data_IF_919246553842
#
_entry.id   IF_919246553842
#
_cell.length_a   1.000
_cell.length_b   1.000
_cell.length_c   1.000
_cell.angle_alpha   90.00
_cell.angle_beta   90.00
_cell.angle_gamma   90.00
#
_symmetry.space_group_name_H-M   'P 1'
#
loop_
_entity.id
_entity.type
_entity.pdbx_description
1 polymer ?
#
# COMPACT_ATOMS: atom_id res chain seq x y z
N UNK A 1 -4.83 -10.13 -19.78
CA UNK A 1 -4.86 -10.85 -18.48
C UNK A 1 -6.14 -11.09 -17.91
N UNK A 2 -6.71 -12.90 -17.95
CA UNK A 2 -8.56 -12.81 -17.66
C UNK A 2 -8.02 -12.19 -16.02
N UNK A 3 -9.38 -11.89 -15.61
CA UNK A 3 -9.93 -11.23 -14.56
C UNK A 3 -9.51 -11.75 -13.19
N UNK A 4 -10.51 -13.13 -13.57
CA UNK A 4 -10.23 -14.80 -12.68
C UNK A 4 -8.72 -14.04 -12.15
N UNK A 5 -7.59 -14.18 -12.66
CA UNK A 5 -6.35 -14.31 -12.24
C UNK A 5 -5.69 -13.36 -11.72
N UNK A 6 -6.15 -11.80 -11.81
CA UNK A 6 -5.92 -10.83 -11.21
C UNK A 6 -6.60 -10.66 -9.84
N UNK A 7 -7.65 -11.30 -10.19
CA UNK A 7 -8.93 -11.40 -8.52
C UNK A 7 -8.15 -12.68 -7.68
N UNK A 8 -7.33 -13.86 -8.35
CA UNK A 8 -6.23 -14.63 -7.14
C UNK A 8 -5.13 -14.26 -7.17
N UNK A 9 -4.32 -13.07 -7.95
CA UNK A 9 -3.42 -12.45 -7.20
C UNK A 9 -3.64 -11.71 -6.12
N UNK A 10 -4.27 -11.11 -6.24
CA UNK A 10 -5.06 -10.01 -5.20
C UNK A 10 -5.52 -10.86 -4.07
N UNK A 11 -6.13 -12.36 -3.80
CA UNK A 11 -6.61 -13.19 -2.81
C UNK A 11 -4.55 -12.87 -2.40
N UNK A 12 -3.73 -13.64 -2.75
CA UNK A 12 -2.73 -14.19 -2.29
C UNK A 12 -2.05 -12.71 -1.75
N UNK A 13 -1.97 -11.53 -2.47
CA UNK A 13 -1.60 -10.30 -1.78
C UNK A 13 -2.68 -10.00 -0.69
N UNK A 14 -3.67 -10.35 -0.37
CA UNK A 14 -4.32 -10.44 1.01
C UNK A 14 -3.76 -10.90 1.80
N UNK A 15 -3.27 -12.59 1.85
CA UNK A 15 -2.97 -13.06 2.57
C UNK A 15 -1.22 -12.73 3.43
N UNK A 16 -0.70 -12.15 2.15
CA UNK A 16 1.01 -11.81 2.62
C UNK A 16 0.83 -10.61 3.02
N UNK A 17 -0.05 -9.47 3.20
CA UNK A 17 -0.36 -8.65 3.95
C UNK A 17 -0.27 -8.82 5.08
N UNK A 18 -1.28 -10.43 5.20
CA UNK A 18 -1.85 -10.37 7.17
C UNK A 18 -0.45 -11.30 7.65
N UNK A 19 -0.05 -11.69 6.56
CA UNK A 19 1.48 -12.26 7.19
C UNK A 19 2.37 -11.12 7.61
N UNK A 20 2.86 -10.34 6.85
CA UNK A 20 3.14 -8.86 7.76
C UNK A 20 3.08 -8.43 8.72
N UNK A 21 1.60 -8.48 8.67
CA UNK A 21 0.91 -7.46 9.85
C UNK A 21 1.34 -8.37 10.98
N UNK A 22 0.66 -9.90 10.80
CA UNK A 22 1.53 -10.54 12.08
C UNK A 22 2.77 -10.29 12.36
N UNK A 23 3.80 -10.40 11.36
CA UNK A 23 5.03 -10.52 12.27
C UNK A 23 5.50 -9.11 12.93
N UNK A 24 5.00 -7.95 12.17
CA UNK A 24 5.16 -6.73 12.90
C UNK A 24 4.15 -6.52 14.19
N UNK A 25 3.46 -7.48 14.44
CA UNK A 25 2.80 -7.58 15.38
C UNK A 25 3.35 -8.56 16.58
N UNK A 26 3.63 -9.47 16.40
CA UNK A 26 4.81 -10.17 16.93
C UNK A 26 6.09 -9.61 17.34
N UNK A 27 6.71 -8.85 16.33
CA UNK A 27 7.57 -8.25 16.93
C UNK A 27 7.51 -7.03 17.78
N UNK A 28 6.56 -6.14 17.65
CA UNK A 28 6.16 -5.20 19.17
C UNK A 28 5.75 -6.58 20.53
N UNK A 29 5.30 -7.39 20.51
CA UNK A 29 4.95 -7.99 21.51
C UNK A 29 6.05 -8.79 22.17
N UNK A 30 6.78 -9.03 21.60
CA UNK A 30 8.40 -9.96 21.56
C UNK A 30 8.69 -9.54 22.66
N UNK A 31 8.93 -8.36 23.74
CA UNK A 31 10.35 -7.20 24.03
C UNK A 31 11.62 -7.22 23.69
N UNK A 32 11.51 -6.98 22.18
CA UNK A 32 12.64 -6.87 21.54
C UNK A 32 12.30 -5.49 21.40
N UNK A 33 11.79 -5.08 21.05
CA UNK A 33 11.49 -3.04 20.68
C UNK A 33 11.22 -2.44 21.80
N UNK A 34 11.96 -1.40 21.38
CA UNK A 34 12.15 -0.73 22.74
C UNK A 34 10.78 0.09 22.73
N UNK A 35 10.02 0.56 24.65
CA UNK A 35 9.14 1.04 24.79
C UNK A 35 8.71 2.09 24.18
N UNK A 36 7.76 2.60 23.98
CA UNK A 36 7.54 4.13 23.69
C UNK A 36 7.04 3.61 21.53
N UNK A 37 7.34 4.67 20.75
CA UNK A 37 7.25 5.20 19.52
C UNK A 37 7.47 3.58 18.85
N UNK A 38 8.39 2.92 18.90
CA UNK A 38 8.30 1.92 17.78
C UNK A 38 7.58 0.88 18.45
N UNK A 39 6.96 0.90 19.44
CA UNK A 39 6.37 -0.27 20.10
C UNK A 39 4.93 0.12 18.95
N UNK A 40 4.14 1.09 19.58
CA UNK A 40 3.36 1.84 19.00
C UNK A 40 3.42 1.56 17.23
N UNK A 41 4.01 2.08 16.75
CA UNK A 41 4.35 2.00 15.23
C UNK A 41 4.04 0.62 15.14
N UNK A 42 4.56 -0.05 15.41
CA UNK A 42 4.54 -1.67 14.84
C UNK A 42 3.09 -2.29 15.36
N UNK A 43 2.75 -2.01 16.50
CA UNK A 43 1.49 -2.84 16.98
C UNK A 43 0.73 -1.78 15.76
N UNK A 44 0.46 -0.76 15.43
CA UNK A 44 -0.58 0.18 15.12
C UNK A 44 -0.22 -0.18 13.23
N UNK A 45 0.79 -0.11 13.27
CA UNK A 45 0.71 -0.60 11.54
C UNK A 45 0.39 -2.28 11.31
N UNK A 46 1.27 -3.17 12.35
CA UNK A 46 0.54 -4.10 12.46
C UNK A 46 -0.74 -4.78 12.21
N UNK A 47 -1.55 -3.71 13.07
CA UNK A 47 -3.22 -3.72 12.82
C UNK A 47 -3.61 -3.41 11.22
N UNK A 48 -3.33 -2.49 11.35
CA UNK A 48 -3.41 -1.87 10.01
C UNK A 48 -3.53 -2.75 8.65
N UNK A 49 -2.13 -3.35 8.46
CA UNK A 49 -1.87 -4.37 7.33
C UNK A 49 -3.06 -5.41 8.11
N UNK A 50 -3.41 -6.06 8.28
CA UNK A 50 -4.39 -7.60 8.70
C UNK A 50 -5.40 -6.71 8.50
N UNK A 51 -5.96 -5.76 8.59
CA UNK A 51 -7.40 -5.07 8.35
C UNK A 51 -7.53 -5.29 7.04
N UNK A 52 -6.36 -4.10 6.39
CA UNK A 52 -6.17 -4.39 4.59
C UNK A 52 -6.84 -5.83 3.74
N UNK A 53 -5.47 -6.71 4.57
CA UNK A 53 -5.53 -7.97 4.32
C UNK A 53 -6.87 -8.46 4.42
N UNK A 54 -7.88 -8.39 5.40
CA UNK A 54 -8.62 -9.23 5.19
C UNK A 54 -9.72 -8.23 4.41
N UNK A 55 -9.69 -7.44 4.07
CA UNK A 55 -10.60 -6.85 3.29
C UNK A 55 -10.16 -7.03 2.02
N UNK A 56 -9.37 -7.37 1.49
CA UNK A 56 -8.67 -7.97 0.10
C UNK A 56 -9.23 -9.21 0.09
N UNK A 57 -9.36 -10.16 0.98
CA UNK A 57 -9.67 -11.10 0.61
C UNK A 57 -11.28 -11.12 0.79
N UNK A 58 -11.95 -10.76 1.74
CA UNK A 58 -13.35 -10.45 1.59
C UNK A 58 -13.76 -10.04 0.00
N UNK A 59 -13.23 -9.00 -0.50
CA UNK A 59 -12.97 -8.57 -1.72
C UNK A 59 -13.17 -9.32 -2.83
N UNK A 60 -12.01 -10.47 -2.86
CA UNK A 60 -11.74 -11.10 -3.75
C UNK A 60 -12.45 -12.32 -3.82
N UNK A 61 -13.40 -12.97 -2.85
CA UNK A 61 -14.09 -14.56 -2.69
C UNK A 61 -14.79 -13.71 -2.87
N UNK A 62 -15.64 -13.16 -2.60
CA UNK A 62 -17.19 -12.22 -2.61
C UNK A 62 -17.48 -11.93 -4.57
N UNK A 63 -16.17 -11.55 -4.87
CA UNK A 63 -15.99 -11.16 -6.83
C UNK A 63 -15.73 -12.76 -7.37
N UNK A 64 -14.96 -13.92 -6.67
CA UNK A 64 -14.98 -15.11 -7.21
C UNK A 64 -16.00 -15.67 -7.40
N UNK A 65 -16.96 -15.85 -6.37
CA UNK A 65 -18.32 -16.81 -5.78
C UNK A 65 -19.48 -16.17 -6.94
N UNK A 66 -19.34 -14.64 -7.62
CA UNK A 66 -20.55 -14.24 -8.23
C UNK A 66 -20.41 -13.27 -9.16
N UNK A 67 -20.26 -14.29 -10.19
CA UNK A 67 -20.25 -13.72 -11.88
C UNK A 67 -20.99 -12.56 -12.22
N UNK A 68 -22.19 -12.09 -11.61
CA UNK A 68 -22.48 -11.11 -11.96
C UNK A 68 -22.12 -9.79 -11.33
N UNK A 69 -21.31 -9.87 -10.02
CA UNK A 69 -21.07 -8.83 -8.91
C UNK A 69 -19.08 -8.72 -10.08
N UNK A 70 -18.52 -10.08 -10.47
CA UNK A 70 -17.43 -10.22 -11.44
C UNK A 70 -17.33 -9.16 -12.58
N UNK A 71 -18.52 -9.24 -13.34
CA UNK A 71 -18.43 -8.58 -14.45
C UNK A 71 -18.62 -7.03 -14.17
N UNK A 72 -19.07 -7.08 -13.46
CA UNK A 72 -20.00 -5.55 -13.08
C UNK A 72 -18.50 -4.22 -12.44
N UNK A 73 -17.68 -5.23 -11.82
CA UNK A 73 -16.26 -4.94 -11.48
C UNK A 73 -15.70 -4.47 -12.50
N UNK A 74 -15.63 -5.83 -13.43
CA UNK A 74 -14.42 -5.81 -14.46
C UNK A 74 -14.49 -4.46 -15.97
N UNK A 75 -16.41 -4.09 -15.63
CA UNK A 75 -16.20 -3.19 -16.68
C UNK A 75 -16.21 -2.01 -15.74
N UNK A 76 -16.15 -1.75 -14.90
CA UNK A 76 -16.21 -0.50 -13.59
C UNK A 76 -14.25 -0.36 -13.85
N UNK A 77 -13.15 -1.54 -13.83
CA UNK A 77 -11.99 -1.01 -13.76
C UNK A 77 -11.62 -1.04 -15.21
N UNK A 78 -11.85 -1.10 -16.34
CA UNK A 78 -11.36 -1.16 -17.21
C UNK A 78 -12.19 0.25 -18.22
N UNK A 79 -13.10 0.80 -17.67
CA UNK A 79 -13.85 1.83 -18.28
C UNK A 79 -12.73 3.38 -17.96
N UNK A 80 -12.35 3.66 -19.58
CA UNK A 80 -11.58 4.60 -19.87
C UNK A 80 -11.52 5.86 -19.07
N UNK A 81 -12.66 6.29 -18.44
CA UNK A 81 -12.78 7.09 -17.91
C UNK A 81 -12.27 6.88 -16.41
N UNK A 82 -12.98 6.25 -15.37
CA UNK A 82 -11.90 5.45 -13.86
C UNK A 82 -10.75 5.33 -14.34
N UNK A 83 -9.87 4.92 -15.57
CA UNK A 83 -8.86 4.60 -15.67
C UNK A 83 -8.27 6.36 -15.29
N UNK A 84 -8.66 7.30 -16.12
CA UNK A 84 -7.96 8.22 -16.22
C UNK A 84 -8.44 9.08 -15.35
N UNK A 85 -9.48 9.32 -14.25
CA UNK A 85 -9.48 9.53 -13.12
C UNK A 85 -8.72 9.09 -11.90
N UNK A 86 -8.59 7.80 -12.05
CA UNK A 86 -7.71 7.29 -11.38
C UNK A 86 -5.73 7.13 -11.41
N UNK A 87 -5.58 7.21 -12.43
CA UNK A 87 -4.21 7.86 -13.05
C UNK A 87 -3.91 9.63 -12.43
N UNK A 88 -5.01 10.16 -12.30
CA UNK A 88 -5.36 11.76 -11.90
C UNK A 88 -4.94 11.67 -10.41
N UNK A 89 -5.40 10.76 -9.57
CA UNK A 89 -5.06 11.06 -8.60
C UNK A 89 -4.32 10.12 -7.82
N UNK A 90 -3.85 8.94 -8.46
CA UNK A 90 -2.35 8.46 -7.97
C UNK A 90 -1.05 9.70 -8.25
N UNK A 91 -1.27 10.58 -9.46
CA UNK A 91 -0.52 11.53 -9.46
C UNK A 91 -0.55 12.36 -8.31
N UNK A 92 -1.64 12.68 -8.04
CA UNK A 92 -2.09 13.90 -6.90
C UNK A 92 -1.59 13.22 -5.50
N UNK A 93 -2.43 11.88 -5.27
CA UNK A 93 -1.48 11.24 -4.27
C UNK A 93 0.01 10.66 -3.60
N UNK A 94 0.49 10.45 -4.50
CA UNK A 94 1.83 10.64 -4.81
C UNK A 94 2.83 11.94 -4.30
N UNK A 95 2.00 13.21 -4.96
CA UNK A 95 2.50 14.49 -4.73
C UNK A 95 2.30 14.55 -3.31
N UNK A 96 0.84 14.86 -2.66
CA UNK A 96 0.45 14.95 -1.21
C UNK A 96 1.30 14.57 -0.45
N UNK A 97 1.87 13.02 -0.67
CA UNK A 97 2.28 11.67 0.48
C UNK A 97 3.84 12.40 0.56
N UNK A 98 4.18 12.49 -0.61
CA UNK A 98 5.52 13.31 -0.05
C UNK A 98 5.99 14.67 0.27
N UNK A 99 4.82 15.62 -0.06
CA UNK A 99 5.07 17.13 0.83
C UNK A 99 4.28 16.25 2.38
N UNK A 100 3.54 15.73 2.78
CA UNK A 100 3.12 15.55 4.05
C UNK A 100 4.34 14.61 4.88
N UNK A 101 4.69 13.58 4.32
CA UNK A 101 6.22 13.29 4.98
C UNK A 101 7.48 14.11 4.92
N UNK A 102 7.56 15.05 3.74
CA UNK A 102 8.55 15.84 4.06
C UNK A 102 8.04 17.32 5.74
N UNK A 103 6.98 17.65 5.74
CA UNK A 103 6.65 18.34 6.96
C UNK A 103 6.81 17.38 8.02
N UNK A 104 6.72 16.25 7.86
CA UNK A 104 6.37 15.38 8.88
C UNK A 104 7.76 15.09 9.73
N UNK A 105 9.04 14.73 8.27
CA UNK A 105 10.49 14.49 8.85
C UNK A 105 11.13 16.25 9.52
N UNK A 106 10.37 17.23 8.85
CA UNK A 106 10.51 18.62 9.61
C UNK A 106 10.27 18.91 10.87
N UNK A 107 9.56 18.14 11.01
CA UNK A 107 8.72 18.31 12.58
C UNK A 107 9.71 16.95 13.43
N UNK A 108 10.11 16.40 13.04
CA UNK A 108 10.49 15.15 13.65
C UNK A 108 11.95 15.93 14.27
N UNK A 109 12.76 16.39 13.38
CA UNK A 109 13.75 17.20 13.17
C UNK A 109 13.77 18.08 14.05
N UNK A 110 12.82 18.77 14.71
CA UNK A 110 12.52 19.82 15.43
C UNK A 110 12.64 19.41 17.36
N UNK A 111 11.56 18.03 17.48
CA UNK A 111 11.26 17.54 18.44
C UNK A 111 11.21 16.34 19.04
N UNK A 112 11.70 15.20 18.15
CA UNK A 112 12.48 13.89 18.00
C UNK A 112 13.20 13.75 17.12
N UNK A 113 14.56 14.04 17.18
CA UNK A 113 15.72 14.10 16.14
C UNK A 113 15.88 11.92 15.81
N UNK A 114 15.42 11.11 16.79
CA UNK A 114 15.62 9.76 17.13
C UNK A 114 14.38 9.12 15.66
N UNK A 115 13.94 10.07 15.20
CA UNK A 115 12.59 9.78 14.20
C UNK A 115 12.94 10.44 12.67
N UNK A 116 14.21 11.20 12.79
CA UNK A 116 14.58 11.41 11.53
C UNK A 116 14.96 10.39 10.53
N UNK A 117 15.54 9.59 10.98
CA UNK A 117 16.54 8.36 9.80
C UNK A 117 15.30 7.36 9.68
N UNK A 118 14.20 6.91 10.84
CA UNK A 118 13.16 6.25 9.80
C UNK A 118 12.22 6.68 8.92
N UNK A 119 12.22 8.33 9.30
CA UNK A 119 11.23 8.97 8.66
C UNK A 119 12.00 9.58 7.19
N UNK A 120 13.15 9.64 7.01
CA UNK A 120 14.06 9.71 6.02
C UNK A 120 14.50 8.01 5.08
N UNK A 121 14.37 6.75 5.56
CA UNK A 121 13.79 6.19 5.13
C UNK A 121 12.99 5.91 4.38
N UNK A 122 11.41 5.78 4.89
CA UNK A 122 10.20 5.57 4.37
C UNK A 122 10.25 7.22 3.00
N UNK A 123 10.89 7.97 3.32
CA UNK A 123 10.98 8.98 1.75
C UNK A 123 11.50 8.47 0.66
N UNK A 124 12.88 7.92 1.15
CA UNK A 124 13.68 7.41 0.05
C UNK A 124 12.82 6.11 -0.26
N UNK A 125 12.15 5.17 0.12
CA UNK A 125 11.48 4.02 -0.10
C UNK A 125 10.31 4.65 -1.14
N UNK A 126 9.59 5.58 -0.46
CA UNK A 126 8.71 6.30 -1.73
C UNK A 126 9.10 6.97 -3.05
N UNK A 127 10.26 7.40 -2.84
CA UNK A 127 10.49 8.00 -4.15
C UNK A 127 10.88 6.75 -5.15
N UNK A 128 11.67 5.61 -4.69
CA UNK A 128 12.02 4.77 -5.24
C UNK A 128 10.67 3.74 -6.03
N UNK A 129 9.85 3.71 -5.16
CA UNK A 129 8.52 2.95 -5.72
C UNK A 129 8.30 3.87 -6.48
N UNK A 130 8.30 5.43 -6.92
CA UNK A 130 7.53 6.59 -7.71
C UNK A 130 8.53 6.05 -9.15
N UNK A 131 9.41 5.80 -8.99
CA UNK A 131 10.53 5.65 -9.73
C UNK A 131 10.54 4.52 -10.85
N UNK A 132 10.20 3.47 -9.83
CA UNK A 132 9.90 1.93 -10.12
C UNK A 132 8.75 2.07 -10.75
N UNK A 133 7.67 2.99 -10.48
CA UNK A 133 6.76 2.76 -11.14
C UNK A 133 6.15 3.88 -12.60
N UNK A 134 7.21 4.90 -12.50
CA UNK A 134 7.48 5.51 -14.03
C UNK A 134 8.38 4.43 -14.97
N UNK A 135 9.51 3.86 -14.32
CA UNK A 135 9.49 3.23 -14.88
C UNK A 135 8.88 1.78 -16.05
N UNK A 136 8.04 1.65 -14.89
CA UNK A 136 7.13 0.23 -15.48
C UNK A 136 6.28 1.24 -16.65
N UNK A 137 5.75 2.40 -16.41
CA UNK A 137 4.72 2.80 -17.14
C UNK A 137 5.87 3.30 -18.32
N UNK A 138 6.87 3.61 -18.37
CA UNK A 138 7.54 3.89 -19.46
C UNK A 138 7.80 2.91 -20.71
N UNK A 139 8.20 1.61 -19.85
CA UNK A 139 8.29 0.62 -20.74
C UNK A 139 7.12 -0.03 -21.51
N UNK A 140 5.70 -0.13 -20.72
CA UNK A 140 4.96 -0.59 -21.30
C UNK A 140 4.43 0.45 -22.46
N UNK A 141 4.73 1.62 -22.46
CA UNK A 141 4.22 3.22 -23.38
C UNK A 141 5.12 2.83 -24.51
N UNK A 142 6.26 1.99 -24.82
CA UNK A 142 7.15 2.13 -25.68
C UNK A 142 7.09 0.63 -26.30
N UNK A 143 5.91 -0.06 -25.91
CA UNK A 143 5.50 -1.45 -26.66
C UNK A 143 4.45 -0.82 -27.10
N UNK A 144 3.55 -0.89 -26.67
CA UNK A 144 2.36 -0.27 -27.47
C UNK A 144 2.66 0.85 -28.85
#
# INVERSE_FOLDING_TARGET
MKFEKKLKIQLTCGFLWICLGILACVAAFSGKVSSGYPLTYCAGTGGGLIAIGFIHIIKSIRLLKNESLRKKEEIRIYDERNIFIQKQIYSLHSLFSLVLLYVATLWAALWKPELLIPFLLLMLADVALLFLAAIYCNIRNSCE
#
